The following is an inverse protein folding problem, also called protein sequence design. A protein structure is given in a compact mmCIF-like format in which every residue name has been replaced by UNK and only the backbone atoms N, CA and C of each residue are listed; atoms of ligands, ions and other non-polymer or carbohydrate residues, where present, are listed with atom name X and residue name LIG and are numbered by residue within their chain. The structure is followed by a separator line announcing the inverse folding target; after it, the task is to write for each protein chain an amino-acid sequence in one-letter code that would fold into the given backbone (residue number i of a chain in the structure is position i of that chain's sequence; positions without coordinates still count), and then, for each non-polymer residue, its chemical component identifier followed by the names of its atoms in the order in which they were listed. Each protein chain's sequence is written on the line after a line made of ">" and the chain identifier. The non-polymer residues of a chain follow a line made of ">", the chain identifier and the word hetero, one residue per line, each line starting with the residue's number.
data_IF_055791656107
#
_entry.id   IF_055791656107
#
_cell.length_a   1.000
_cell.length_b   1.000
_cell.length_c   1.000
_cell.angle_alpha   90.00
_cell.angle_beta   90.00
_cell.angle_gamma   90.00
#
_symmetry.space_group_name_H-M   'P 1'
#
loop_
_entity.id
_entity.type
_entity.pdbx_description
1 polymer ?
#
# COMPACT_ATOMS: atom_id res chain seq x y z
N UNK A 1 9.97 -69.90 29.39
CA UNK A 1 10.34 -68.91 28.05
C UNK A 1 9.74 -67.83 28.47
N UNK A 2 9.71 -66.42 28.50
CA UNK A 2 8.45 -65.83 28.83
C UNK A 2 8.70 -64.69 27.43
N UNK A 3 8.00 -64.54 27.13
CA UNK A 3 7.42 -63.96 25.65
C UNK A 3 7.85 -62.41 25.50
N UNK A 4 6.98 -61.60 26.71
CA UNK A 4 6.98 -60.19 26.87
C UNK A 4 8.47 -59.61 27.08
N UNK A 5 9.55 -60.54 27.83
CA UNK A 5 10.97 -60.11 27.42
C UNK A 5 11.69 -60.05 26.68
N UNK A 6 11.33 -60.81 25.56
CA UNK A 6 11.36 -60.50 23.99
C UNK A 6 11.11 -59.79 23.66
N UNK A 7 9.51 -59.62 23.33
CA UNK A 7 9.08 -58.30 22.26
C UNK A 7 9.57 -56.78 23.27
N UNK A 8 9.89 -56.92 24.61
CA UNK A 8 10.30 -55.63 25.23
C UNK A 8 11.24 -55.03 24.24
N UNK A 9 12.54 -56.29 24.50
CA UNK A 9 14.23 -56.43 23.66
C UNK A 9 14.17 -55.75 22.17
N UNK A 10 13.46 -56.69 21.49
CA UNK A 10 13.15 -56.38 20.26
C UNK A 10 12.46 -54.86 19.66
N UNK A 11 11.79 -54.54 20.68
CA UNK A 11 11.17 -52.98 20.39
C UNK A 11 12.12 -52.01 20.90
N UNK A 12 12.82 -52.40 21.81
CA UNK A 12 14.00 -50.97 22.36
C UNK A 12 15.56 -50.96 21.23
N UNK A 13 15.47 -52.63 20.14
CA UNK A 13 16.44 -52.53 19.59
C UNK A 13 15.90 -51.68 17.89
N UNK A 14 14.65 -51.29 17.56
CA UNK A 14 14.16 -51.19 16.24
C UNK A 14 14.00 -49.35 17.06
N UNK A 15 14.30 -48.76 18.82
CA UNK A 15 14.11 -47.46 18.35
C UNK A 15 15.38 -47.13 18.51
N UNK A 16 16.27 -47.75 18.86
CA UNK A 16 17.99 -47.49 18.60
C UNK A 16 18.19 -47.12 17.22
N UNK A 17 17.66 -48.01 16.58
CA UNK A 17 18.54 -48.01 14.80
C UNK A 17 17.61 -47.00 13.90
N UNK A 18 15.89 -46.39 14.72
CA UNK A 18 15.76 -45.58 13.82
C UNK A 18 16.27 -44.18 14.62
N UNK A 19 16.32 -43.84 15.72
CA UNK A 19 17.46 -42.92 15.81
C UNK A 19 18.28 -42.86 15.47
N UNK A 20 19.67 -43.67 15.05
CA UNK A 20 20.70 -44.07 14.79
C UNK A 20 20.80 -43.15 12.91
N UNK A 21 19.42 -43.63 12.38
CA UNK A 21 18.75 -43.39 11.15
C UNK A 21 18.77 -41.63 10.84
N UNK A 22 18.33 -41.57 12.01
CA UNK A 22 17.53 -39.98 11.93
C UNK A 22 18.99 -38.85 12.01
N UNK A 23 20.21 -39.10 12.85
CA UNK A 23 21.08 -38.60 12.87
C UNK A 23 21.69 -38.53 11.73
N UNK A 24 22.43 -39.51 11.00
CA UNK A 24 22.87 -39.72 9.76
C UNK A 24 21.97 -38.95 8.28
N UNK A 25 20.76 -38.77 8.46
CA UNK A 25 19.90 -37.95 7.75
C UNK A 25 20.22 -36.78 8.10
N UNK A 26 20.50 -35.99 9.24
CA UNK A 26 20.18 -34.31 9.41
C UNK A 26 21.79 -34.22 9.24
N UNK A 27 22.80 -34.93 9.60
CA UNK A 27 23.88 -34.04 9.41
C UNK A 27 24.40 -34.43 7.74
N UNK A 28 23.70 -35.21 6.91
CA UNK A 28 24.05 -35.18 5.20
C UNK A 28 22.92 -33.82 4.76
N UNK A 29 21.96 -33.43 5.83
CA UNK A 29 21.27 -31.80 4.71
C UNK A 29 21.83 -30.64 5.28
N UNK A 30 22.70 -30.53 6.50
CA UNK A 30 23.25 -29.44 6.96
C UNK A 30 24.56 -29.21 5.87
N UNK A 31 25.26 -30.40 5.22
CA UNK A 31 26.26 -29.86 4.21
C UNK A 31 26.49 -29.84 2.87
N UNK A 32 24.81 -29.27 2.51
CA UNK A 32 23.86 -29.19 1.14
C UNK A 32 23.30 -27.60 1.20
N UNK A 33 23.55 -27.52 2.32
CA UNK A 33 22.59 -25.93 2.52
C UNK A 33 23.94 -25.01 2.83
N UNK A 34 24.86 -25.16 3.55
CA UNK A 34 26.50 -24.43 3.07
C UNK A 34 26.95 -24.21 1.80
N UNK A 35 26.88 -24.81 0.74
CA UNK A 35 27.18 -25.15 -0.66
C UNK A 35 26.07 -23.36 -1.57
N UNK A 36 25.11 -23.69 -1.40
CA UNK A 36 23.95 -23.19 -1.96
C UNK A 36 23.73 -21.69 -1.67
N UNK A 37 24.32 -20.94 -0.84
CA UNK A 37 24.87 -19.58 0.07
C UNK A 37 25.76 -18.78 -0.61
N UNK A 38 26.50 -19.85 -0.98
CA UNK A 38 27.96 -18.71 -1.95
C UNK A 38 27.57 -18.00 -3.03
N UNK A 39 26.49 -18.37 -3.57
CA UNK A 39 26.47 -17.86 -5.23
C UNK A 39 25.26 -16.72 -5.45
N UNK A 40 24.93 -15.80 -4.54
CA UNK A 40 24.26 -15.02 -4.85
C UNK A 40 24.38 -13.92 -3.87
N UNK A 41 25.82 -13.59 -3.70
CA UNK A 41 26.23 -12.38 -3.54
C UNK A 41 26.66 -11.27 -4.39
N UNK A 42 26.62 -11.75 -5.35
CA UNK A 42 27.47 -10.06 -6.64
C UNK A 42 26.48 -9.00 -7.24
N UNK A 43 25.96 -8.47 -6.56
CA UNK A 43 25.51 -6.87 -7.02
C UNK A 43 25.55 -6.10 -6.39
N UNK A 44 26.06 -4.85 -6.29
CA UNK A 44 25.46 -3.51 -6.04
C UNK A 44 26.16 -3.22 -4.21
N UNK A 45 27.61 -3.37 -4.91
CA UNK A 45 28.43 -2.13 -3.92
C UNK A 45 27.70 -1.09 -3.26
N UNK A 46 27.27 -1.09 -1.75
CA UNK A 46 26.97 0.13 -1.32
C UNK A 46 26.94 0.16 0.08
N UNK A 47 27.58 1.64 0.50
CA UNK A 47 28.15 1.50 1.84
C UNK A 47 27.87 1.01 3.28
N UNK A 48 28.85 0.54 3.94
CA UNK A 48 28.40 -0.28 5.02
C UNK A 48 27.40 -0.07 5.64
N UNK A 49 27.44 0.93 6.43
CA UNK A 49 26.98 1.83 7.54
C UNK A 49 25.32 2.25 7.36
N UNK A 50 25.00 2.50 5.77
CA UNK A 50 23.17 2.19 5.00
C UNK A 50 22.96 0.89 5.53
N UNK A 51 22.97 0.06 5.24
CA UNK A 51 22.97 -1.51 5.58
C UNK A 51 22.39 -2.17 6.80
N UNK A 52 23.07 -0.79 7.74
CA UNK A 52 22.78 -1.42 9.31
C UNK A 52 21.61 -0.72 9.97
N UNK A 53 21.11 0.57 8.72
CA UNK A 53 19.92 1.53 9.43
C UNK A 53 18.70 0.64 8.47
N UNK A 54 19.01 0.55 7.21
CA UNK A 54 18.04 -0.22 6.71
C UNK A 54 17.20 -1.86 7.13
N UNK A 55 18.31 -2.52 7.93
CA UNK A 55 18.38 -3.71 8.11
C UNK A 55 17.64 -3.40 9.78
N UNK A 56 18.18 -2.53 10.17
CA UNK A 56 17.14 -1.68 11.81
C UNK A 56 15.94 -1.42 11.15
N UNK A 57 15.49 -0.51 10.04
CA UNK A 57 14.25 -0.23 9.58
C UNK A 57 13.50 -1.44 9.46
N UNK A 58 14.34 -2.60 8.97
CA UNK A 58 13.32 -3.54 8.10
C UNK A 58 12.64 -4.47 9.63
N UNK A 59 13.29 -4.51 10.65
CA UNK A 59 13.28 -5.42 11.90
C UNK A 59 12.02 -4.59 12.93
N UNK A 60 12.02 -3.05 12.04
CA UNK A 60 11.04 -1.92 13.00
C UNK A 60 9.82 -2.85 12.96
N UNK A 61 8.78 -2.91 14.04
CA UNK A 61 7.91 -3.18 14.17
C UNK A 61 6.86 -2.01 14.77
N UNK A 62 5.97 -2.37 14.45
CA UNK A 62 4.54 -1.06 15.43
C UNK A 62 3.36 -2.18 15.20
N UNK A 63 2.61 -1.73 16.84
CA UNK A 63 1.64 -2.26 17.32
C UNK A 63 0.52 -1.97 16.05
N UNK A 64 -0.41 -2.66 15.40
CA UNK A 64 -1.40 -2.91 15.01
C UNK A 64 -2.71 -2.37 15.66
N UNK A 65 -2.58 -1.63 16.82
CA UNK A 65 -3.73 -0.44 17.29
C UNK A 65 -3.24 0.64 16.49
N UNK A 66 -1.98 0.75 15.97
CA UNK A 66 -1.61 2.51 15.38
C UNK A 66 -2.70 2.18 13.66
N UNK A 67 -3.17 1.36 13.34
CA UNK A 67 -3.92 1.64 11.86
C UNK A 67 -4.56 2.52 11.85
N UNK A 68 -5.64 2.96 13.31
CA UNK A 68 -6.53 4.09 13.57
C UNK A 68 -6.05 4.83 12.54
N UNK A 69 -4.73 5.72 12.83
CA UNK A 69 -4.42 6.72 12.80
C UNK A 69 -4.23 6.89 11.15
N UNK A 70 -3.76 5.46 10.45
CA UNK A 70 -4.15 5.76 8.48
C UNK A 70 -5.48 6.26 8.46
N UNK A 71 -6.47 6.24 9.28
CA UNK A 71 -7.81 6.60 8.81
C UNK A 71 -8.03 8.29 9.23
N UNK A 72 -7.46 8.45 10.40
CA UNK A 72 -7.51 9.45 10.85
C UNK A 72 -7.03 10.52 10.24
N UNK A 73 -5.36 10.15 9.61
CA UNK A 73 -4.84 11.21 8.88
C UNK A 73 -5.64 11.29 7.11
N UNK A 74 -5.72 10.14 6.50
CA UNK A 74 -7.02 9.73 5.25
C UNK A 74 -8.14 10.99 5.61
N UNK A 75 -8.88 10.51 6.45
CA UNK A 75 -10.03 11.65 7.19
C UNK A 75 -9.75 13.24 7.11
N UNK A 76 -8.75 13.33 7.22
CA UNK A 76 -8.64 14.55 7.93
C UNK A 76 -7.72 15.61 6.48
N UNK A 77 -7.51 14.61 5.67
CA UNK A 77 -6.74 15.06 4.40
C UNK A 77 -7.62 15.41 3.58
N UNK A 78 -8.33 14.18 3.47
CA UNK A 78 -9.16 14.12 2.54
C UNK A 78 -10.31 15.21 2.57
N UNK A 79 -10.69 15.52 3.93
CA UNK A 79 -11.50 16.42 4.27
C UNK A 79 -11.01 18.12 3.65
N UNK A 80 -9.49 18.27 4.12
CA UNK A 80 -9.05 19.57 4.02
C UNK A 80 -9.10 19.85 2.24
N UNK A 81 -8.96 18.68 1.74
CA UNK A 81 -8.78 18.67 0.31
C UNK A 81 -9.81 18.79 -0.28
N UNK A 82 -10.95 18.20 0.15
CA UNK A 82 -12.41 19.01 -0.45
C UNK A 82 -12.87 20.00 -0.09
N UNK A 83 -12.59 20.39 1.34
CA UNK A 83 -12.66 21.96 1.34
C UNK A 83 -12.46 22.62 0.41
N UNK A 84 -10.84 22.78 0.44
CA UNK A 84 -10.15 23.65 -0.79
C UNK A 84 -10.84 23.62 -2.19
N UNK A 85 -11.05 22.79 -2.93
CA UNK A 85 -12.11 22.08 -3.96
C UNK A 85 -12.88 22.78 -4.45
N UNK A 86 -13.99 22.33 -3.58
CA UNK A 86 -15.53 23.06 -3.26
C UNK A 86 -15.18 24.35 -3.61
N UNK A 87 -14.35 25.21 -3.37
CA UNK A 87 -14.29 26.80 -3.56
C UNK A 87 -13.66 26.94 -5.16
N UNK A 88 -13.38 25.35 -5.71
CA UNK A 88 -12.19 25.77 -7.40
C UNK A 88 -13.14 26.50 -8.04
N UNK A 89 -14.81 25.88 -7.74
CA UNK A 89 -15.67 26.60 -9.07
C UNK A 89 -15.18 28.04 -8.89
N UNK A 90 -15.15 29.10 -8.36
CA UNK A 90 -14.77 30.05 -8.10
C UNK A 90 -13.66 30.85 -9.05
N UNK A 91 -13.04 30.07 -9.36
CA UNK A 91 -11.32 30.04 -9.89
C UNK A 91 -11.66 30.38 -11.35
N UNK A 92 -12.45 29.75 -11.81
CA UNK A 92 -12.77 29.90 -12.88
C UNK A 92 -12.47 31.61 -13.88
N UNK A 93 -13.09 32.14 -13.02
CA UNK A 93 -13.29 33.60 -13.12
C UNK A 93 -12.21 34.10 -12.88
N UNK A 94 -10.79 33.74 -11.79
CA UNK A 94 -10.04 34.52 -11.31
C UNK A 94 -8.65 34.80 -12.19
N UNK A 95 -8.37 34.15 -13.20
CA UNK A 95 -8.20 34.81 -14.10
C UNK A 95 -7.88 36.07 -14.43
N UNK A 96 -9.25 36.71 -14.43
CA UNK A 96 -9.31 38.23 -14.82
C UNK A 96 -9.24 39.07 -13.43
N UNK A 97 -8.46 38.64 -12.41
CA UNK A 97 -8.10 39.54 -11.30
C UNK A 97 -7.05 38.86 -10.07
N UNK A 98 -6.00 39.48 -10.27
CA UNK A 98 -4.55 39.14 -9.69
C UNK A 98 -4.71 38.65 -8.44
N UNK A 99 -4.35 37.27 -8.00
CA UNK A 99 -4.06 37.43 -6.38
C UNK A 99 -4.90 36.82 -5.58
N UNK A 100 -5.13 35.55 -5.88
CA UNK A 100 -5.17 34.11 -4.72
C UNK A 100 -4.22 33.48 -4.52
N UNK A 101 -3.74 33.05 -3.33
CA UNK A 101 -2.62 32.19 -2.80
C UNK A 101 -3.07 31.24 -3.05
N UNK A 102 -2.75 30.23 -4.27
CA UNK A 102 -3.07 28.76 -4.43
C UNK A 102 -2.78 27.78 -3.15
N UNK A 103 -3.87 27.31 -2.82
CA UNK A 103 -3.85 26.28 -1.65
C UNK A 103 -2.30 25.59 -1.66
N UNK A 104 -1.98 25.36 -0.08
CA UNK A 104 -0.41 24.45 -0.37
C UNK A 104 -0.34 23.28 -1.06
N UNK A 105 -1.15 22.56 -1.59
CA UNK A 105 -1.00 21.66 -2.65
C UNK A 105 -0.52 21.43 -3.69
N UNK A 106 -1.57 22.48 -4.09
CA UNK A 106 -1.29 23.26 -5.86
C UNK A 106 -0.10 23.79 -5.84
N UNK A 107 0.10 25.02 -4.56
CA UNK A 107 1.44 25.26 -4.52
C UNK A 107 2.69 24.29 -4.73
N UNK A 108 3.12 23.27 -4.19
CA UNK A 108 3.89 22.25 -4.43
C UNK A 108 3.36 21.55 -5.75
N UNK A 109 2.28 21.22 -6.11
CA UNK A 109 2.07 20.49 -7.45
C UNK A 109 2.45 21.50 -8.57
N UNK A 110 2.20 22.30 -9.12
CA UNK A 110 2.78 23.78 -9.46
C UNK A 110 4.45 23.70 -9.14
N UNK A 111 5.17 23.75 -8.38
CA UNK A 111 6.50 24.05 -8.34
C UNK A 111 7.09 22.07 -9.30
N UNK A 112 6.42 21.18 -8.64
CA UNK A 112 6.97 20.00 -9.10
C UNK A 112 7.00 19.68 -10.59
N UNK A 113 5.20 20.30 -11.16
CA UNK A 113 5.32 20.37 -12.55
C UNK A 113 6.10 21.45 -13.63
N UNK A 114 6.28 22.84 -12.64
CA UNK A 114 6.84 23.77 -13.75
C UNK A 114 8.33 23.75 -13.75
N UNK A 115 8.66 22.47 -12.59
CA UNK A 115 10.31 22.19 -12.62
C UNK A 115 10.75 21.16 -12.61
N UNK A 116 10.00 19.98 -12.99
CA UNK A 116 10.58 18.77 -13.45
C UNK A 116 9.30 17.71 -14.66
N UNK A 117 8.19 18.60 -14.78
CA UNK A 117 7.38 17.58 -15.85
C UNK A 117 8.34 18.18 -17.27
N UNK A 118 8.21 16.98 -18.17
CA UNK A 118 9.37 17.44 -19.65
C UNK A 118 7.79 18.02 -20.66
N UNK A 119 7.06 18.71 -20.12
CA UNK A 119 6.01 19.36 -20.79
C UNK A 119 5.78 20.62 -20.46
N UNK A 120 6.83 21.08 -19.08
CA UNK A 120 6.70 22.25 -18.67
C UNK A 120 6.64 23.53 -19.25
N UNK A 121 6.85 23.31 -20.99
CA UNK A 121 6.70 24.17 -21.74
C UNK A 121 5.21 24.78 -22.19
N UNK A 122 4.24 23.28 -22.10
CA UNK A 122 3.28 23.86 -22.68
C UNK A 122 1.94 24.67 -21.51
N UNK A 123 2.78 24.35 -20.40
CA UNK A 123 2.44 25.17 -19.33
C UNK A 123 2.54 26.66 -18.84
N UNK A 124 3.44 27.38 -20.36
CA UNK A 124 3.67 28.84 -20.10
C UNK A 124 2.47 29.67 -20.64
N UNK A 125 1.92 30.54 -19.88
CA UNK A 125 1.08 31.38 -20.41
C UNK A 125 1.91 32.39 -20.00
N UNK A 126 1.46 33.49 -21.38
CA UNK A 126 2.12 35.06 -21.15
C UNK A 126 0.83 35.76 -20.20
N UNK A 127 1.56 36.18 -19.60
CA UNK A 127 1.42 36.76 -17.96
C UNK A 127 0.49 38.05 -18.45
N UNK A 128 -0.29 39.03 -17.31
CA UNK A 128 -0.74 40.71 -18.05
C UNK A 128 0.09 41.64 -18.23
N UNK A 129 1.76 41.19 -17.93
CA UNK A 129 2.55 42.40 -18.31
C UNK A 129 2.91 41.45 -19.47
N UNK A 130 3.56 42.48 -20.35
CA UNK A 130 4.38 41.90 -21.40
C UNK A 130 5.92 41.76 -21.04
N UNK A 131 6.20 40.44 -21.77
CA UNK A 131 7.24 39.87 -21.08
C UNK A 131 7.90 39.33 -19.98
N UNK A 132 6.64 38.45 -19.43
CA UNK A 132 7.05 38.20 -17.98
C UNK A 132 5.73 36.65 -18.56
N UNK A 133 6.52 35.66 -18.64
CA UNK A 133 5.48 34.06 -18.80
C UNK A 133 5.16 33.45 -17.46
N UNK A 134 3.88 32.92 -17.20
CA UNK A 134 3.66 31.98 -16.06
C UNK A 134 3.54 30.92 -16.21
N UNK A 135 4.06 29.69 -15.42
CA UNK A 135 4.02 28.66 -15.76
C UNK A 135 2.87 28.03 -14.59
N UNK A 136 1.44 27.52 -15.15
CA UNK A 136 0.06 27.59 -14.71
C UNK A 136 -0.24 26.20 -15.57
N UNK A 137 -0.01 24.72 -14.86
CA UNK A 137 -0.47 23.66 -15.07
C UNK A 137 -2.04 23.42 -15.12
N UNK A 138 -2.68 24.12 -14.04
CA UNK A 138 -3.93 24.16 -13.54
C UNK A 138 -5.14 25.08 -14.26
N UNK A 139 -5.25 25.05 -15.77
CA UNK A 139 -5.90 26.30 -15.95
C UNK A 139 -7.49 25.12 -16.40
N UNK A 140 -7.57 24.10 -16.24
CA UNK A 140 -8.86 23.61 -16.22
C UNK A 140 -10.15 23.44 -14.96
N UNK A 141 -11.36 23.66 -15.56
CA UNK A 141 -12.21 23.82 -14.87
C UNK A 141 -12.14 22.04 -14.02
N UNK A 142 -12.57 22.00 -12.72
CA UNK A 142 -12.12 20.46 -12.36
C UNK A 142 -13.70 20.60 -12.69
N UNK A 143 -13.76 18.94 -13.02
CA UNK A 143 -15.18 18.50 -13.39
C UNK A 143 -15.83 18.10 -11.78
N UNK A 144 -17.22 18.13 -12.02
CA UNK A 144 -18.01 18.13 -10.87
C UNK A 144 -17.93 16.77 -10.82
N UNK A 145 -17.55 15.38 -11.63
CA UNK A 145 -17.46 14.22 -10.92
C UNK A 145 -16.43 13.50 -10.16
N UNK A 146 -14.98 14.51 -10.21
CA UNK A 146 -14.22 15.19 -9.30
C UNK A 146 -14.68 15.03 -7.62
N UNK A 147 -15.87 15.91 -7.62
CA UNK A 147 -16.24 16.07 -6.00
C UNK A 147 -17.26 14.97 -5.55
N UNK A 148 -17.91 14.15 -6.50
CA UNK A 148 -18.61 12.96 -6.43
C UNK A 148 -17.46 11.67 -5.86
N UNK A 149 -16.52 11.65 -6.79
CA UNK A 149 -15.13 10.98 -6.75
C UNK A 149 -14.69 10.71 -4.92
N UNK A 150 -14.46 12.57 -4.75
CA UNK A 150 -13.76 12.91 -3.32
C UNK A 150 -14.80 12.60 -2.56
N UNK A 151 -15.91 12.92 -2.72
CA UNK A 151 -16.45 12.59 -1.48
C UNK A 151 -16.94 11.48 -0.98
N UNK A 152 -17.22 10.47 -2.38
CA UNK A 152 -17.10 8.90 -1.77
C UNK A 152 -15.96 8.49 -1.27
N UNK A 153 -14.96 8.89 -1.84
CA UNK A 153 -13.57 8.69 -0.83
C UNK A 153 -13.70 8.86 0.29
N UNK A 154 -13.78 10.15 0.89
CA UNK A 154 -13.81 10.57 1.99
C UNK A 154 -14.67 10.07 2.93
N UNK A 155 -15.99 9.55 2.58
CA UNK A 155 -17.22 8.61 3.27
C UNK A 155 -16.58 7.11 3.54
N UNK A 156 -15.89 6.75 2.45
CA UNK A 156 -15.67 5.58 2.52
C UNK A 156 -14.23 5.52 3.78
N UNK A 157 -13.31 6.27 3.47
CA UNK A 157 -12.51 6.56 4.73
C UNK A 157 -13.18 6.80 6.05
N UNK A 158 -13.68 7.66 6.33
CA UNK A 158 -14.51 7.86 7.09
C UNK A 158 -15.55 6.55 8.22
N UNK A 159 -16.31 5.55 7.05
CA UNK A 159 -17.04 4.67 7.69
C UNK A 159 -15.71 3.95 8.66
N UNK A 160 -14.57 3.64 7.68
CA UNK A 160 -13.51 2.61 7.70
C UNK A 160 -13.29 3.17 9.33
N UNK A 161 -12.53 4.22 9.26
CA UNK A 161 -12.65 4.83 10.72
C UNK A 161 -13.43 4.68 12.26
N UNK A 162 -14.68 5.02 11.66
CA UNK A 162 -15.59 4.61 12.69
C UNK A 162 -16.05 3.27 13.18
N UNK A 163 -15.45 2.10 11.97
CA UNK A 163 -15.53 0.75 12.21
C UNK A 163 -14.35 0.41 13.09
N UNK A 164 -13.28 0.76 12.59
CA UNK A 164 -12.28 0.90 13.49
C UNK A 164 -11.57 1.15 14.75
N UNK A 165 -12.94 2.53 15.37
CA UNK A 165 -13.02 2.55 16.77
C UNK A 165 -14.09 2.16 17.56
N UNK A 166 -15.03 1.38 16.45
CA UNK A 166 -16.23 1.09 17.30
C UNK A 166 -16.23 -0.51 17.51
N UNK A 167 -15.95 -0.66 16.55
CA UNK A 167 -16.01 -2.65 16.10
C UNK A 167 -14.76 -3.60 15.95
N UNK A 168 -13.51 -2.55 16.20
CA UNK A 168 -12.24 -3.39 16.03
C UNK A 168 -11.66 -3.57 17.64
N UNK A 169 -11.21 -4.45 18.02
CA UNK A 169 -10.87 -4.72 19.31
C UNK A 169 -9.32 -4.53 19.21
N UNK A 170 -9.03 -4.23 19.80
CA UNK A 170 -7.50 -3.95 20.33
C UNK A 170 -7.02 -5.41 20.13
N UNK A 171 -5.51 -5.41 19.62
CA UNK A 171 -4.67 -6.68 19.33
C UNK A 171 -3.29 -6.77 19.83
N UNK A 172 -2.44 -7.58 20.08
CA UNK A 172 -1.19 -7.53 20.50
C UNK A 172 -0.44 -7.89 19.19
N UNK A 173 -0.85 -8.06 17.52
CA UNK A 173 -0.75 -8.40 16.74
C UNK A 173 0.44 -7.42 15.88
N UNK A 174 1.86 -7.60 15.22
CA UNK A 174 2.56 -6.17 15.32
C UNK A 174 2.52 -6.14 13.77
N UNK A 175 2.72 -5.28 12.98
CA UNK A 175 3.35 -5.18 11.44
C UNK A 175 4.58 -4.31 11.48
N UNK A 176 5.16 -4.68 10.34
CA UNK A 176 6.42 -4.19 9.61
C UNK A 176 6.20 -2.63 9.33
N UNK A 177 7.20 -1.77 9.72
CA UNK A 177 7.01 -0.37 9.28
C UNK A 177 7.40 -0.19 8.79
N UNK A 178 7.60 -0.66 7.53
CA UNK A 178 7.66 0.22 6.10
C UNK A 178 6.59 -0.22 5.32
N UNK A 179 5.63 -1.48 5.75
CA UNK A 179 4.58 -1.06 5.58
C UNK A 179 3.03 -0.16 6.45
N UNK A 180 3.41 -0.19 7.41
CA UNK A 180 2.67 0.77 7.90
C UNK A 180 2.92 1.97 7.36
N UNK A 181 4.33 2.49 7.27
CA UNK A 181 4.45 4.06 6.69
C UNK A 181 3.55 4.00 4.98
N UNK A 182 3.94 3.12 4.11
CA UNK A 182 3.08 2.56 2.85
C UNK A 182 1.66 2.85 3.06
N UNK A 183 1.07 2.73 4.03
CA UNK A 183 -0.12 2.77 4.37
C UNK A 183 -0.82 3.77 4.42
N UNK A 184 0.25 4.65 5.52
CA UNK A 184 0.00 6.06 5.46
C UNK A 184 -0.17 7.26 4.40
N UNK A 185 1.31 6.92 3.75
CA UNK A 185 1.63 7.73 2.07
C UNK A 185 0.37 7.41 1.63
N UNK A 186 -0.38 5.90 1.55
CA UNK A 186 -1.17 5.97 0.30
C UNK A 186 -2.58 6.45 0.46
N UNK A 187 -3.69 6.64 1.91
CA UNK A 187 -4.19 7.53 2.14
C UNK A 187 -4.33 9.01 1.92
N UNK A 188 -3.06 9.53 2.69
CA UNK A 188 -2.15 10.88 1.97
C UNK A 188 -2.01 11.04 0.24
N UNK A 189 -1.90 10.33 -0.47
CA UNK A 189 -1.30 10.37 -1.55
C UNK A 189 -2.53 10.19 -2.67
N UNK A 190 -3.72 9.48 -2.17
CA UNK A 190 -4.65 8.81 -2.89
C UNK A 190 -5.92 10.14 -3.35
N UNK A 191 -6.27 10.96 -2.65
CA UNK A 191 -7.02 12.22 -2.74
C UNK A 191 -6.21 13.09 -3.46
N UNK A 192 -5.29 13.58 -3.87
CA UNK A 192 -4.47 14.19 -4.63
C UNK A 192 -4.41 13.36 -5.56
N UNK A 193 -4.12 12.16 -6.11
CA UNK A 193 -4.16 11.58 -7.27
C UNK A 193 -5.77 11.70 -7.59
N UNK A 194 -6.38 11.36 -6.94
CA UNK A 194 -8.07 11.83 -8.03
C UNK A 194 -8.05 12.68 -8.80
N UNK A 195 -6.97 14.29 -8.08
CA UNK A 195 -7.54 15.37 -8.29
C UNK A 195 -6.74 15.35 -9.63
N UNK A 196 -5.34 15.18 -9.83
CA UNK A 196 -4.13 14.95 -10.45
C UNK A 196 -4.93 14.47 -11.95
N UNK A 197 -5.62 13.15 -11.47
CA UNK A 197 -6.09 11.96 -12.92
C UNK A 197 -7.77 13.29 -13.33
N UNK A 198 -7.88 13.38 -12.74
CA UNK A 198 -9.30 14.46 -13.28
C UNK A 198 -9.27 15.99 -13.99
N UNK A 199 -7.78 16.29 -13.35
CA UNK A 199 -6.96 17.61 -14.26
C UNK A 199 -6.81 17.18 -15.41
N UNK A 200 -5.73 16.46 -15.66
CA UNK A 200 -4.91 15.34 -16.46
C UNK A 200 -5.91 14.89 -17.81
N UNK A 201 -6.78 14.50 -16.87
CA UNK A 201 -7.33 13.25 -17.62
C UNK A 201 -8.81 14.48 -18.74
N UNK A 202 -8.88 15.60 -18.47
CA UNK A 202 -9.67 16.71 -18.89
C UNK A 202 -8.83 17.26 -20.35
N UNK A 203 -7.69 17.32 -20.05
CA UNK A 203 -7.11 18.08 -20.95
C UNK A 203 -6.73 17.70 -22.47
N UNK A 204 -7.48 16.30 -23.16
CA UNK A 204 -7.08 15.51 -24.48
C UNK A 204 -8.35 14.94 -25.16
N UNK A 205 -9.09 16.11 -25.89
CA UNK A 205 -10.18 15.83 -27.29
C UNK A 205 -11.81 15.46 -26.63
N UNK A 206 -12.70 15.29 -27.40
CA UNK A 206 -14.15 15.72 -27.11
C UNK A 206 -14.51 13.95 -26.86
N UNK A 207 -14.05 13.10 -25.93
CA UNK A 207 -14.38 11.67 -25.58
C UNK A 207 -13.86 11.08 -24.42
N UNK A 208 -12.36 11.43 -23.49
CA UNK A 208 -12.36 10.99 -22.56
C UNK A 208 -13.30 11.61 -21.42
N UNK A 209 -14.43 10.87 -20.98
CA UNK A 209 -15.26 10.81 -19.31
C UNK A 209 -14.28 10.35 -18.64
N UNK A 210 -14.24 11.62 -17.40
CA UNK A 210 -13.65 10.88 -16.41
C UNK A 210 -14.83 9.87 -15.41
N UNK A 211 -14.23 8.71 -16.19
CA UNK A 211 -14.54 7.24 -15.62
C UNK A 211 -13.87 5.79 -15.84
N UNK A 212 -14.25 4.90 -15.73
CA UNK A 212 -14.05 3.90 -15.36
C UNK A 212 -11.81 3.35 -16.44
N UNK A 213 -11.83 3.69 -17.06
CA UNK A 213 -10.66 3.57 -18.11
C UNK A 213 -9.48 4.71 -17.82
N UNK A 214 -9.75 5.23 -16.30
CA UNK A 214 -8.26 5.76 -16.18
C UNK A 214 -7.52 5.01 -15.96
N UNK A 215 -6.42 5.15 -16.24
CA UNK A 215 -4.70 4.34 -15.94
C UNK A 215 -4.53 4.77 -14.00
N UNK A 216 -5.51 5.81 -13.19
CA UNK A 216 -5.16 6.05 -11.64
C UNK A 216 -6.36 4.99 -11.17
N UNK A 217 -7.01 4.48 -12.00
CA UNK A 217 -8.65 4.07 -11.78
C UNK A 217 -8.04 2.34 -11.49
N UNK A 218 -7.53 1.97 -13.04
CA UNK A 218 -7.09 0.38 -12.75
C UNK A 218 -5.52 0.17 -11.79
N UNK A 219 -5.23 0.98 -11.64
CA UNK A 219 -3.51 0.95 -10.43
C UNK A 219 -4.14 1.00 -9.35
N UNK A 220 -5.48 1.89 -8.97
CA UNK A 220 -6.19 1.58 -7.71
C UNK A 220 -6.58 -0.02 -7.52
N UNK A 221 -7.58 -0.41 -8.42
CA UNK A 221 -7.82 -1.58 -8.25
C UNK A 221 -6.59 -3.27 -8.59
N UNK A 222 -5.97 -2.74 -8.86
CA UNK A 222 -4.96 -3.59 -9.51
C UNK A 222 -4.22 -3.55 -7.84
N UNK A 223 -3.76 -2.52 -7.46
CA UNK A 223 -3.15 -2.19 -5.82
C UNK A 223 -4.01 -3.34 -4.96
N UNK A 224 -5.51 -2.94 -4.96
CA UNK A 224 -6.71 -3.14 -3.73
C UNK A 224 -6.52 -4.78 -3.68
N UNK A 225 -6.59 -5.46 -5.30
CA UNK A 225 -7.03 -6.90 -5.15
C UNK A 225 -5.18 -7.10 -4.35
N UNK A 226 -4.66 -6.82 -5.04
CA UNK A 226 -2.88 -7.18 -4.72
C UNK A 226 -3.03 -7.35 -2.80
N UNK A 227 -3.36 -6.21 -2.43
CA UNK A 227 -3.45 -6.28 -1.07
C UNK A 227 -4.36 -6.88 -0.37
N UNK A 228 -5.74 -7.04 -0.61
CA UNK A 228 -6.46 -7.60 0.23
C UNK A 228 -6.26 -9.44 -0.07
N UNK A 229 -5.57 -9.90 -1.51
CA UNK A 229 -5.19 -11.20 -1.60
C UNK A 229 -4.02 -11.51 -0.68
N UNK A 230 -3.25 -10.55 -0.58
CA UNK A 230 -1.90 -11.30 0.24
C UNK A 230 -2.56 -11.35 2.08
N UNK A 231 -3.24 -10.48 1.91
CA UNK A 231 -3.74 -10.04 3.01
C UNK A 231 -5.24 -11.41 3.88
N UNK A 232 -5.84 -11.89 3.21
CA UNK A 232 -6.46 -12.69 2.88
C UNK A 232 -5.86 -14.06 3.10
N UNK A 233 -4.75 -14.47 2.51
CA UNK A 233 -3.75 -15.40 2.72
C UNK A 233 -3.54 -15.94 3.58
N UNK A 234 -2.64 -14.31 3.94
CA UNK A 234 -1.66 -14.87 5.38
C UNK A 234 -2.84 -15.30 6.67
N UNK A 235 -3.86 -14.78 6.48
CA UNK A 235 -4.96 -14.82 7.67
C UNK A 235 -5.65 -16.20 7.48
N UNK A 236 -5.12 -17.07 6.34
CA UNK A 236 -6.29 -18.12 6.16
C UNK A 236 -5.08 -19.13 6.32
N UNK A 237 -4.00 -18.98 6.09
CA UNK A 237 -2.63 -19.27 6.57
C UNK A 237 -2.75 -19.63 8.40
N UNK A 238 -2.48 -18.67 8.81
CA UNK A 238 -2.99 -18.47 10.59
C UNK A 238 -3.92 -19.09 10.83
N UNK A 239 -5.13 -19.16 10.43
CA UNK A 239 -6.42 -20.11 10.53
C UNK A 239 -6.23 -21.50 10.62
N UNK A 240 -5.20 -22.16 9.19
CA UNK A 240 -4.96 -23.63 9.37
C UNK A 240 -3.59 -23.85 10.37
N UNK A 241 -3.06 -22.52 10.82
CA UNK A 241 -1.97 -23.34 11.78
C UNK A 241 -2.27 -23.06 13.52
N UNK A 242 -2.94 -22.61 13.43
CA UNK A 242 -3.52 -22.24 14.75
C UNK A 242 -4.66 -23.16 15.04
N UNK A 243 -5.87 -23.48 14.36
CA UNK A 243 -6.73 -24.02 14.20
C UNK A 243 -6.68 -25.73 14.05
N UNK A 244 -5.76 -26.19 13.19
CA UNK A 244 -5.53 -27.41 12.79
C UNK A 244 -6.73 -28.25 12.14
N UNK A 245 -6.55 -29.55 12.79
CA UNK A 245 -7.98 -30.26 11.96
C UNK A 245 -9.52 -29.42 12.85
N UNK A 246 -9.68 -28.53 13.75
CA UNK A 246 -10.95 -28.04 14.23
C UNK A 246 -10.93 -26.80 12.62
N UNK A 247 -10.15 -26.18 12.06
CA UNK A 247 -10.90 -25.60 11.11
C UNK A 247 -11.58 -26.24 9.14
N UNK A 248 -12.59 -25.89 9.27
CA UNK A 248 -13.08 -26.51 8.09
C UNK A 248 -12.41 -26.76 6.85
N UNK A 249 -12.67 -27.36 6.15
CA UNK A 249 -11.52 -27.60 4.90
C UNK A 249 -12.31 -27.03 3.64
N UNK A 250 -13.40 -26.70 3.62
CA UNK A 250 -14.40 -26.61 2.78
C UNK A 250 -14.10 -24.58 2.78
N UNK A 251 -13.31 -24.22 3.40
CA UNK A 251 -13.29 -22.69 3.45
C UNK A 251 -12.20 -22.21 2.06
N UNK A 252 -13.07 -21.31 1.63
CA UNK A 252 -11.62 -20.93 0.39
C UNK A 252 -10.86 -19.01 1.26
N UNK A 253 -9.97 -19.04 0.52
CA UNK A 253 -9.51 -17.79 0.97
C UNK A 253 -9.75 -16.23 1.24
N UNK A 254 -10.67 -16.14 -0.17
CA UNK A 254 -11.14 -15.21 -1.06
C UNK A 254 -12.34 -15.44 -1.52
N UNK A 255 -12.23 -15.90 -2.63
CA UNK A 255 -13.35 -16.10 -4.07
C UNK A 255 -14.04 -17.28 -3.52
N UNK A 256 -15.48 -17.45 -2.58
CA UNK A 256 -16.11 -18.70 -2.97
C UNK A 256 -15.72 -19.57 -4.62
N UNK A 257 -15.75 -21.00 -4.22
CA UNK A 257 -15.55 -21.82 -5.00
C UNK A 257 -14.40 -21.75 -6.19
N UNK A 258 -13.88 -20.59 -5.99
CA UNK A 258 -12.08 -20.28 -7.02
C UNK A 258 -11.61 -20.56 -6.14
N UNK A 259 -11.11 -19.48 -4.84
CA UNK A 259 -10.13 -19.54 -4.00
C UNK A 259 -10.02 -19.10 -2.61
#
# INVERSE_FOLDING_TARGET
>A
MDLDSVLKKEIKRQITESKSKKEQSDEKSEKSDEITTTKQKESTKKNPEQKSILEKLESLEVSKNYFLFFYIIGTISSSLILREILGWDARGEIYLESSQRDPFFFMVWRFIECKFSPKASSYMISGPVVGYDVCEPFVEVVPKTTFIALGLYATQVYLRLLESIFYQPPTNSKIHLGHFIMGILFYLVTPMAIIVDSVYSGSGTIEQRPGLNSITFFTTIIWVVINLSVSASETHQWYKKTFGTRYPKNRCVLIPYIW
#
